data_IF_232808094032
#
_entry.id   IF_232808094032
#
_cell.length_a   1.000
_cell.length_b   1.000
_cell.length_c   1.000
_cell.angle_alpha   90.00
_cell.angle_beta   90.00
_cell.angle_gamma   90.00
#
_symmetry.space_group_name_H-M   'P 1'
#
loop_
_entity.id
_entity.type
_entity.pdbx_description
1 polymer ?
#
# COMPACT_ATOMS: atom_id res chain seq x y z
N UNK A 1 11.00 -19.48 -39.30
CA UNK A 1 12.11 -19.12 -38.13
C UNK A 1 12.84 -20.14 -39.00
N UNK A 2 14.66 -19.70 -39.03
CA UNK A 2 15.37 -20.37 -40.16
C UNK A 2 16.29 -21.44 -38.83
N UNK A 3 17.35 -22.36 -39.27
CA UNK A 3 18.21 -23.17 -38.13
C UNK A 3 19.23 -21.89 -38.10
N UNK A 4 19.36 -20.92 -38.50
CA UNK A 4 20.81 -20.06 -38.95
C UNK A 4 19.97 -19.32 -37.59
N UNK A 5 18.65 -19.00 -37.38
CA UNK A 5 18.88 -17.79 -36.41
C UNK A 5 18.74 -18.60 -35.17
N UNK A 6 18.45 -20.04 -35.15
CA UNK A 6 18.25 -20.99 -33.40
C UNK A 6 20.05 -20.78 -33.04
N UNK A 7 20.49 -21.39 -34.26
CA UNK A 7 22.23 -21.32 -33.96
C UNK A 7 22.87 -20.56 -33.49
N UNK A 8 22.50 -18.68 -33.93
CA UNK A 8 22.94 -17.52 -33.64
C UNK A 8 22.23 -17.16 -31.84
N UNK A 9 20.92 -17.96 -31.97
CA UNK A 9 20.32 -17.11 -30.61
C UNK A 9 21.13 -18.06 -29.46
N UNK A 10 21.17 -19.69 -29.95
CA UNK A 10 21.72 -20.38 -28.55
C UNK A 10 22.94 -20.08 -28.59
N UNK A 11 24.35 -19.42 -29.76
CA UNK A 11 25.39 -19.12 -29.05
C UNK A 11 25.39 -17.58 -28.30
N UNK A 12 24.14 -17.10 -28.70
CA UNK A 12 24.22 -15.67 -27.69
C UNK A 12 23.83 -15.55 -26.79
N UNK A 13 22.93 -16.87 -26.31
CA UNK A 13 22.73 -17.46 -25.15
C UNK A 13 23.40 -17.85 -24.15
N UNK A 14 24.32 -18.72 -25.05
CA UNK A 14 24.93 -19.35 -24.15
C UNK A 14 26.80 -18.69 -23.89
N UNK A 15 26.70 -17.63 -24.75
CA UNK A 15 27.63 -16.51 -24.54
C UNK A 15 27.64 -15.10 -23.07
N UNK A 16 26.26 -15.03 -22.94
CA UNK A 16 25.95 -14.47 -22.19
C UNK A 16 26.18 -14.97 -20.72
N UNK A 17 27.12 -14.15 -19.85
CA UNK A 17 27.41 -14.80 -18.21
C UNK A 17 26.28 -14.95 -17.12
N UNK A 18 24.99 -14.35 -17.56
CA UNK A 18 23.79 -14.28 -17.08
C UNK A 18 23.41 -15.77 -16.85
N UNK A 19 23.91 -16.77 -18.11
CA UNK A 19 23.61 -17.99 -18.64
C UNK A 19 24.66 -19.37 -18.54
N UNK A 20 25.70 -18.72 -18.46
CA UNK A 20 26.86 -19.69 -18.43
C UNK A 20 27.61 -19.69 -17.28
N UNK A 21 27.86 -18.71 -16.25
CA UNK A 21 28.21 -18.61 -15.38
C UNK A 21 27.52 -19.04 -14.27
N UNK A 22 28.27 -20.14 -13.52
CA UNK A 22 27.43 -20.65 -12.51
C UNK A 22 27.06 -19.85 -11.45
N UNK A 23 28.07 -18.33 -10.99
CA UNK A 23 28.04 -17.30 -10.19
C UNK A 23 26.72 -16.72 -10.49
N UNK A 24 26.97 -16.28 -11.85
CA UNK A 24 25.59 -15.33 -12.33
C UNK A 24 24.33 -16.11 -12.61
N UNK A 25 24.32 -17.38 -12.67
CA UNK A 25 22.96 -18.26 -12.82
C UNK A 25 22.52 -18.35 -11.50
N UNK A 26 23.06 -18.57 -10.47
CA UNK A 26 22.99 -18.46 -9.02
C UNK A 26 22.40 -17.84 -8.29
N UNK A 27 22.38 -15.88 -8.75
CA UNK A 27 22.51 -14.67 -8.70
C UNK A 27 21.01 -14.65 -9.25
N UNK A 28 20.85 -15.08 -10.76
CA UNK A 28 19.78 -15.17 -11.35
C UNK A 28 18.95 -16.03 -10.70
N UNK A 29 18.59 -17.00 -10.20
CA UNK A 29 18.13 -18.29 -9.30
C UNK A 29 17.65 -17.69 -7.98
N UNK A 30 18.53 -17.06 -7.40
CA UNK A 30 18.02 -16.38 -6.18
C UNK A 30 17.20 -15.25 -6.21
N UNK A 31 17.72 -14.58 -7.28
CA UNK A 31 16.96 -12.95 -7.79
C UNK A 31 15.32 -13.53 -8.49
N UNK A 32 15.46 -14.70 -8.85
CA UNK A 32 14.08 -14.94 -8.77
C UNK A 32 13.26 -16.06 -8.40
N UNK A 33 13.75 -16.41 -7.22
CA UNK A 33 13.33 -17.08 -6.14
C UNK A 33 12.95 -16.29 -5.16
N UNK A 34 12.90 -15.13 -4.94
CA UNK A 34 12.80 -14.07 -4.39
C UNK A 34 11.76 -12.42 -5.01
N UNK A 35 11.48 -12.69 -6.39
CA UNK A 35 10.68 -12.26 -6.88
C UNK A 35 9.26 -13.23 -7.22
N UNK A 36 9.11 -14.65 -6.42
CA UNK A 36 7.66 -14.47 -6.14
C UNK A 36 7.66 -15.13 -4.86
N UNK A 37 6.54 -14.18 -4.23
CA UNK A 37 6.10 -14.89 -2.97
C UNK A 37 5.59 -15.87 -2.88
N UNK A 38 6.11 -16.81 -2.19
CA UNK A 38 5.71 -18.43 -1.98
C UNK A 38 4.59 -18.78 -1.53
N UNK A 39 4.42 -17.70 -0.47
CA UNK A 39 3.23 -18.02 0.85
C UNK A 39 2.21 -16.25 0.73
N UNK A 40 0.82 -17.16 0.88
CA UNK A 40 -0.12 -16.23 0.90
C UNK A 40 0.28 -15.28 2.29
N UNK A 41 1.05 -15.63 3.44
CA UNK A 41 1.15 -14.80 4.29
C UNK A 41 2.25 -13.99 3.67
N UNK A 42 3.37 -14.13 3.30
CA UNK A 42 4.61 -13.36 2.78
C UNK A 42 3.58 -12.09 1.58
N UNK A 43 2.63 -12.67 1.14
CA UNK A 43 1.71 -11.37 -0.06
C UNK A 43 1.07 -10.50 0.67
N UNK A 44 0.58 -10.85 1.91
CA UNK A 44 -0.14 -10.08 3.20
C UNK A 44 0.66 -9.37 3.94
N UNK A 45 1.69 -9.74 4.46
CA UNK A 45 2.91 -9.04 4.96
C UNK A 45 3.54 -7.58 3.62
N UNK A 46 3.41 -7.89 2.46
CA UNK A 46 3.93 -7.02 1.83
C UNK A 46 2.98 -6.15 1.26
N UNK A 47 1.81 -6.70 1.38
CA UNK A 47 0.55 -6.01 1.06
C UNK A 47 0.63 -4.81 2.34
N UNK A 48 0.40 -5.13 3.52
CA UNK A 48 0.36 -4.29 4.29
C UNK A 48 1.91 -3.04 4.93
N UNK A 49 3.10 -3.60 4.18
CA UNK A 49 4.09 -3.06 4.33
C UNK A 49 4.26 -1.35 3.91
N UNK A 50 5.25 -0.35 4.41
CA UNK A 50 5.11 1.01 3.97
C UNK A 50 5.70 0.53 2.63
N UNK A 51 4.96 1.12 1.31
CA UNK A 51 5.21 0.74 0.16
C UNK A 51 6.14 3.04 -0.19
N UNK A 52 7.65 3.01 -0.41
CA UNK A 52 7.52 4.62 -1.19
C UNK A 52 7.03 5.14 -2.26
N UNK A 53 6.90 3.88 -3.35
CA UNK A 53 5.67 4.41 -4.08
C UNK A 53 4.34 4.88 -4.11
N UNK A 54 3.97 4.16 -3.02
CA UNK A 54 2.52 4.44 -2.88
C UNK A 54 2.62 6.18 -1.80
N UNK A 55 3.77 6.55 -1.46
CA UNK A 55 3.60 7.50 -0.89
C UNK A 55 4.10 8.49 -1.92
N UNK A 56 4.34 8.53 -3.11
CA UNK A 56 4.63 9.33 -4.16
C UNK A 56 3.12 9.68 -5.04
N UNK A 57 2.82 8.24 -5.30
CA UNK A 57 1.21 8.23 -5.70
C UNK A 57 0.63 9.51 -4.84
N UNK A 58 0.13 9.12 -3.85
CA UNK A 58 -0.19 10.31 -2.28
C UNK A 58 -0.19 11.90 -2.84
N UNK A 59 1.34 12.04 -3.01
CA UNK A 59 1.80 13.29 -3.82
C UNK A 59 1.32 13.81 -5.17
N UNK A 60 0.82 12.77 -6.30
CA UNK A 60 0.61 13.18 -7.26
C UNK A 60 -0.35 14.39 -7.41
N UNK A 61 -0.26 16.20 -8.19
CA UNK A 61 -1.32 16.13 -8.28
C UNK A 61 -2.47 15.80 -9.27
N UNK A 62 -2.01 14.51 -10.40
CA UNK A 62 -3.33 14.14 -10.83
C UNK A 62 -4.04 13.18 -10.36
N UNK A 63 -3.76 12.63 -9.19
CA UNK A 63 -4.52 12.07 -8.49
C UNK A 63 -6.23 11.70 -8.41
N UNK A 64 -6.94 10.84 -8.70
CA UNK A 64 -8.35 11.33 -8.80
C UNK A 64 -8.68 10.59 -6.84
N UNK A 65 -9.85 11.19 -6.67
CA UNK A 65 -10.36 10.91 -5.35
C UNK A 65 -10.84 9.47 -4.77
N UNK A 66 -11.16 9.04 -5.84
CA UNK A 66 -11.25 7.21 -5.82
C UNK A 66 -9.71 6.47 -5.52
N UNK A 67 -8.96 6.41 -6.27
CA UNK A 67 -7.31 6.03 -6.19
C UNK A 67 -6.83 6.39 -4.72
N UNK A 68 -7.44 7.47 -4.32
CA UNK A 68 -6.58 8.07 -3.04
C UNK A 68 -7.29 7.24 -2.14
N UNK A 69 -8.60 7.09 -2.19
CA UNK A 69 -9.15 6.24 -1.23
C UNK A 69 -9.40 5.11 -1.32
N UNK A 70 -8.83 4.35 -2.32
CA UNK A 70 -8.47 3.15 -2.29
C UNK A 70 -7.00 2.82 -1.52
N UNK A 71 -5.87 3.93 -1.74
CA UNK A 71 -4.75 3.78 -1.08
C UNK A 71 -4.83 3.91 0.78
N UNK A 72 -5.90 4.48 0.88
CA UNK A 72 -5.84 4.86 2.41
C UNK A 72 -6.55 3.30 3.02
N UNK A 73 -7.80 2.85 1.83
CA UNK A 73 -7.92 1.28 2.56
C UNK A 73 -7.44 0.59 2.13
N UNK A 74 -6.19 0.26 1.26
CA UNK A 74 -5.25 -0.95 1.39
C UNK A 74 -5.09 -1.58 2.24
N UNK A 75 -4.94 -1.20 3.35
CA UNK A 75 -5.19 -2.63 4.33
C UNK A 75 -6.08 -3.36 4.53
N UNK A 76 -7.29 -3.18 4.39
CA UNK A 76 -8.89 -3.87 4.07
C UNK A 76 -8.49 -4.66 2.13
N UNK A 77 -8.02 -3.91 1.50
CA UNK A 77 -8.16 -4.35 0.38
C UNK A 77 -6.31 -5.91 0.75
N UNK A 78 -5.97 -5.70 1.49
CA UNK A 78 -4.99 -6.93 1.60
C UNK A 78 -5.57 -7.75 2.92
N UNK A 79 -6.61 -7.70 3.51
CA UNK A 79 -7.53 -8.32 4.05
C UNK A 79 -8.35 -9.38 2.95
N UNK A 80 -9.06 -8.87 1.93
CA UNK A 80 -9.94 -9.35 1.17
C UNK A 80 -8.83 -10.34 -0.02
N UNK A 81 -7.96 -9.71 -0.45
CA UNK A 81 -6.89 -10.63 -1.09
C UNK A 81 -5.98 -11.83 -0.45
N UNK A 82 -6.08 -11.70 0.95
CA UNK A 82 -5.77 -12.42 1.51
C UNK A 82 -6.50 -13.60 1.85
N UNK A 83 -8.06 -13.15 2.10
CA UNK A 83 -9.10 -14.13 2.49
C UNK A 83 -9.18 -14.84 0.93
N UNK A 84 -9.32 -14.17 -0.15
CA UNK A 84 -9.40 -15.01 -1.76
C UNK A 84 -7.98 -16.14 -1.76
N UNK A 85 -7.20 -15.70 -1.36
CA UNK A 85 -5.85 -16.53 -1.91
C UNK A 85 -6.13 -18.12 -0.59
N UNK A 86 -7.08 -17.82 0.83
CA UNK A 86 -6.99 -18.88 1.07
C UNK A 86 -7.66 -19.74 0.67
N UNK A 87 -8.62 -19.24 -0.18
CA UNK A 87 -9.99 -19.76 -0.61
C UNK A 87 -9.15 -20.63 -1.92
N UNK A 88 -8.77 -20.04 -2.90
CA UNK A 88 -8.25 -20.26 -3.99
C UNK A 88 -7.00 -22.17 -3.19
N UNK A 89 -6.67 -21.76 -2.37
CA UNK A 89 -5.51 -23.17 -1.70
C UNK A 89 -6.56 -23.96 -1.08
N UNK A 90 -7.74 -23.93 -0.44
CA UNK A 90 -9.00 -24.50 -0.25
C UNK A 90 -9.23 -25.44 -1.37
N UNK A 91 -9.57 -24.59 -2.22
CA UNK A 91 -10.17 -25.15 -3.89
C UNK A 91 -9.39 -26.40 -4.29
N UNK A 92 -7.86 -25.84 -4.45
CA UNK A 92 -6.64 -26.95 -4.53
C UNK A 92 -6.87 -28.18 -3.68
N UNK A 93 -6.98 -27.65 -2.26
CA UNK A 93 -6.32 -28.81 -1.14
C UNK A 93 -7.88 -29.45 -0.97
N UNK A 94 -8.91 -30.12 -1.47
CA UNK A 94 -9.86 -30.86 -0.80
C UNK A 94 -9.80 -31.60 0.43
N UNK A 95 -8.56 -32.08 0.66
CA UNK A 95 -8.06 -32.40 1.92
C UNK A 95 -7.83 -31.84 3.18
N UNK A 96 -8.18 -30.61 3.25
CA UNK A 96 -8.09 -29.31 4.15
C UNK A 96 -9.57 -29.11 4.94
N UNK A 97 -10.10 -29.24 5.92
CA UNK A 97 -10.96 -28.76 5.88
C UNK A 97 -10.95 -27.21 6.74
N UNK A 98 -10.79 -26.27 5.30
CA UNK A 98 -10.78 -25.28 5.85
C UNK A 98 -12.38 -24.80 5.47
N UNK A 99 -13.27 -24.23 6.26
CA UNK A 99 -14.23 -23.69 6.59
C UNK A 99 -14.07 -22.49 5.06
N UNK A 100 -15.13 -22.66 4.42
CA UNK A 100 -15.05 -21.70 3.20
C UNK A 100 -16.47 -21.07 3.55
N UNK A 101 -16.33 -20.53 4.41
CA UNK A 101 -16.77 -18.75 4.80
C UNK A 101 -16.38 -17.74 3.76
N UNK A 102 -17.03 -17.41 2.54
CA UNK A 102 -17.11 -16.32 1.88
C UNK A 102 -16.31 -15.49 2.38
N UNK A 103 -15.38 -14.61 1.20
CA UNK A 103 -14.52 -13.33 1.57
C UNK A 103 -15.77 -12.17 1.49
N UNK A 104 -17.50 -12.46 1.79
CA UNK A 104 -18.35 -11.35 1.26
C UNK A 104 -18.19 -10.31 2.32
N UNK A 105 -17.74 -10.82 4.00
CA UNK A 105 -17.35 -10.03 4.99
C UNK A 105 -16.51 -8.90 4.46
N UNK A 106 -15.17 -9.50 4.43
CA UNK A 106 -13.62 -8.70 3.84
C UNK A 106 -13.73 -7.57 3.03
N UNK A 107 -15.17 -8.04 1.93
CA UNK A 107 -15.20 -7.62 0.80
C UNK A 107 -16.28 -6.12 1.18
N UNK A 108 -17.12 -6.02 2.02
CA UNK A 108 -18.14 -5.03 2.70
C UNK A 108 -17.59 -4.47 3.76
N UNK A 109 -15.98 -4.66 3.90
CA UNK A 109 -15.23 -3.87 4.84
C UNK A 109 -14.57 -2.78 4.03
N UNK A 110 -13.68 -3.61 2.76
CA UNK A 110 -13.15 -2.99 2.00
C UNK A 110 -14.15 -1.69 0.89
N UNK A 111 -15.12 -2.22 0.78
CA UNK A 111 -16.41 -1.08 0.41
C UNK A 111 -16.57 -0.07 1.21
N UNK A 112 -16.91 -0.34 2.00
CA UNK A 112 -17.24 0.34 3.37
C UNK A 112 -16.10 1.61 3.61
N UNK A 113 -15.07 1.03 3.88
CA UNK A 113 -13.60 2.09 4.27
C UNK A 113 -13.95 2.91 2.77
N UNK A 114 -13.94 2.06 1.54
CA UNK A 114 -13.56 3.15 0.68
C UNK A 114 -14.78 4.25 0.26
N UNK A 115 -16.06 4.16 0.43
CA UNK A 115 -17.04 4.73 0.45
C UNK A 115 -17.10 6.19 1.24
N UNK A 116 -16.66 5.65 2.61
CA UNK A 116 -16.11 6.18 4.02
C UNK A 116 -15.19 7.49 3.57
N UNK A 117 -14.13 7.22 3.04
CA UNK A 117 -13.29 7.80 2.60
C UNK A 117 -13.23 8.88 1.68
N UNK A 118 -13.96 8.35 0.64
CA UNK A 118 -14.47 8.81 -0.59
C UNK A 118 -15.35 10.26 0.14
N UNK A 119 -16.18 10.22 1.20
CA UNK A 119 -17.31 11.05 1.28
C UNK A 119 -16.27 12.23 2.24
N UNK A 120 -15.30 11.66 3.11
CA UNK A 120 -14.56 12.62 3.69
C UNK A 120 -13.64 13.07 2.87
N UNK A 121 -12.80 12.73 1.82
CA UNK A 121 -12.10 13.61 0.79
C UNK A 121 -12.99 14.87 0.59
N UNK A 122 -14.28 13.95 -0.26
CA UNK A 122 -15.00 15.37 -1.05
C UNK A 122 -14.90 16.48 0.34
N UNK A 123 -15.81 16.49 1.24
CA UNK A 123 -16.17 16.92 2.58
C UNK A 123 -15.09 17.73 2.43
N UNK A 124 -13.83 17.79 3.03
CA UNK A 124 -12.75 18.28 3.02
C UNK A 124 -11.97 18.86 2.20
N UNK A 125 -11.96 18.66 0.95
CA UNK A 125 -12.15 19.54 -0.56
C UNK A 125 -13.19 20.43 -0.97
N UNK A 126 -13.95 20.67 -0.02
CA UNK A 126 -15.19 21.40 -0.36
C UNK A 126 -14.98 22.59 0.54
N UNK A 127 -14.96 22.36 1.97
CA UNK A 127 -14.66 22.98 2.91
C UNK A 127 -13.33 23.77 2.52
N UNK A 128 -12.13 23.29 1.94
CA UNK A 128 -10.78 24.02 1.41
C UNK A 128 -11.31 25.11 0.34
N UNK A 129 -12.19 24.71 -0.79
CA UNK A 129 -13.19 25.63 -1.78
C UNK A 129 -13.79 26.84 -1.26
N UNK A 130 -14.43 26.18 -0.07
CA UNK A 130 -15.56 27.46 0.50
C UNK A 130 -14.03 28.39 1.28
N UNK A 131 -13.01 27.83 1.94
CA UNK A 131 -11.54 28.67 2.09
C UNK A 131 -11.44 29.38 1.66
N UNK A 132 -10.81 28.85 0.15
CA UNK A 132 -10.17 29.80 -0.63
C UNK A 132 -11.23 30.59 -1.37
N UNK A 133 -12.27 30.71 -1.36
CA UNK A 133 -13.60 31.22 -2.11
C UNK A 133 -13.89 32.60 -1.32
N UNK A 134 -13.61 32.86 -0.37
CA UNK A 134 -13.60 33.50 0.76
C UNK A 134 -15.02 33.80 1.17
N UNK A 135 -15.67 32.36 1.00
CA UNK A 135 -17.11 32.18 1.79
C UNK A 135 -17.04 31.76 3.20
N UNK A 136 -16.08 32.72 4.18
CA UNK A 136 -15.83 32.41 5.43
C UNK A 136 -17.70 33.02 6.01
N UNK A 137 -18.10 31.66 6.59
CA UNK A 137 -19.43 31.87 7.87
C UNK A 137 -18.60 32.42 8.67
N UNK A 138 -19.17 33.79 8.98
CA UNK A 138 -18.33 34.80 10.17
C UNK A 138 -18.53 34.24 11.67
N UNK A 139 -18.68 32.73 11.72
CA UNK A 139 -19.18 32.13 12.95
C UNK A 139 -18.08 31.34 13.40
N UNK A 140 -16.64 31.89 13.62
CA UNK A 140 -15.99 30.69 14.36
C UNK A 140 -15.19 31.75 15.55
N UNK A 141 -15.70 31.95 16.89
CA UNK A 141 -15.15 32.30 17.94
C UNK A 141 -13.72 32.17 18.11
N UNK A 142 -12.26 32.81 18.21
CA UNK A 142 -11.39 32.68 18.41
C UNK A 142 -10.94 31.74 20.02
N UNK A 143 -10.07 30.65 19.49
CA UNK A 143 -9.84 29.79 20.61
C UNK A 143 -8.58 30.63 20.73
N UNK A 144 -8.99 31.18 22.38
CA UNK A 144 -7.96 31.43 23.10
C UNK A 144 -6.96 30.27 23.37
N UNK A 145 -5.65 30.32 23.03
CA UNK A 145 -4.81 29.45 23.71
C UNK A 145 -3.79 29.84 24.75
N UNK A 146 -4.60 29.52 26.20
CA UNK A 146 -4.13 29.86 27.42
C UNK A 146 -2.81 29.20 27.57
N UNK A 147 -1.72 29.86 27.54
CA UNK A 147 -0.05 29.32 27.89
C UNK A 147 -0.33 29.06 29.55
N UNK A 148 -0.27 28.20 29.71
CA UNK A 148 -0.24 28.34 30.95
C UNK A 148 1.49 28.39 31.45
N UNK A 149 1.94 29.76 31.86
CA UNK A 149 2.88 29.60 32.51
C UNK A 149 3.13 28.90 34.09
N UNK A 150 3.52 27.48 33.54
CA UNK A 150 3.73 27.05 35.62
C UNK A 150 5.03 27.76 35.48
N UNK A 151 5.05 28.44 36.48
CA UNK A 151 5.87 29.28 37.45
C UNK A 151 6.65 27.74 38.63
N UNK A 152 7.38 27.78 38.02
CA UNK A 152 8.80 27.13 39.19
C UNK A 152 10.20 27.69 38.89
N UNK A 153 10.92 28.12 39.80
CA UNK A 153 12.03 28.52 40.14
C UNK A 153 12.07 29.75 41.09
N UNK A 154 12.33 29.78 42.20
CA UNK A 154 12.92 30.76 43.25
C UNK A 154 14.37 30.11 43.24
N UNK A 155 15.32 31.10 42.79
CA UNK A 155 16.64 31.39 43.24
C UNK A 155 17.23 32.40 43.83
N UNK A 156 17.27 32.84 45.07
CA UNK A 156 17.98 33.48 45.84
C UNK A 156 19.32 33.96 45.54
N UNK A 157 20.10 35.08 44.93
CA UNK A 157 21.22 35.35 45.25
C UNK A 157 21.23 36.61 45.47
N UNK A 158 21.24 37.21 47.06
CA UNK A 158 21.63 38.37 47.21
C UNK A 158 22.76 38.54 47.27
N UNK A 159 23.71 39.86 47.60
CA UNK A 159 25.13 39.69 47.99
C UNK A 159 25.37 39.94 49.23
#
# INVERSE_FOLDING_TARGET
>A
MTERYWQRYRNAYYADPLNSDPFWVNVKNDVNRKRNPKHHLELYSICRSPNPYINQIKSSPNITHDTVAELICRDKACELQYCMSLQLVAAENRRRKIDLQGCESQQKIMNSCITQELQRIQSVEQKLRERTLGIENMDQKPIFITTKKNSQETMLIEA
#
